data_IF_970039734168
#
_entry.id   IF_970039734168
#
_cell.length_a   1.000
_cell.length_b   1.000
_cell.length_c   1.000
_cell.angle_alpha   90.00
_cell.angle_beta   90.00
_cell.angle_gamma   90.00
#
_symmetry.space_group_name_H-M   'P 1'
#
loop_
_entity.id
_entity.type
_entity.pdbx_description
1 polymer ?
#
# COMPACT_ATOMS: atom_id res chain seq x y z
N UNK A 1 26.51 1.83 16.38
CA UNK A 1 25.59 1.74 15.23
C UNK A 1 24.89 3.19 15.77
N UNK A 2 25.10 4.47 15.29
CA UNK A 2 24.79 5.53 15.51
C UNK A 2 23.95 6.29 14.14
N UNK A 3 23.35 5.48 13.64
CA UNK A 3 22.10 5.95 12.61
C UNK A 3 20.96 5.67 13.55
N UNK A 4 19.97 7.28 13.51
CA UNK A 4 19.32 7.55 13.68
C UNK A 4 18.24 7.10 12.88
N UNK A 5 17.07 6.15 13.42
CA UNK A 5 16.13 5.14 12.74
C UNK A 5 15.10 5.98 12.64
N UNK A 6 14.52 5.75 11.28
CA UNK A 6 13.34 6.50 11.12
C UNK A 6 12.26 5.67 10.79
N UNK A 7 11.17 5.80 11.40
CA UNK A 7 9.77 4.73 11.14
C UNK A 7 9.37 4.29 9.52
N UNK A 8 9.87 5.44 8.52
CA UNK A 8 9.54 5.39 7.08
C UNK A 8 10.37 4.60 6.80
N UNK A 9 11.44 3.64 7.01
CA UNK A 9 11.73 2.48 6.52
C UNK A 9 11.15 1.56 6.48
N UNK A 10 9.95 1.67 7.14
CA UNK A 10 9.03 0.20 6.44
C UNK A 10 8.37 0.42 5.46
N UNK A 11 7.93 1.56 4.60
CA UNK A 11 8.11 1.80 3.33
C UNK A 11 8.56 0.56 2.24
N UNK A 12 9.88 0.62 3.02
CA UNK A 12 10.52 -0.42 2.05
C UNK A 12 9.72 -1.78 1.79
N UNK A 13 9.44 -1.84 3.27
CA UNK A 13 8.96 -3.63 3.05
C UNK A 13 7.47 -3.78 2.73
N UNK A 14 6.83 -2.29 3.44
CA UNK A 14 5.26 -2.39 2.37
C UNK A 14 5.33 -2.27 0.61
N UNK A 15 6.35 -1.02 0.23
CA UNK A 15 6.85 -1.48 -0.91
C UNK A 15 6.49 -2.94 -1.69
N UNK A 16 7.77 -3.65 -1.06
CA UNK A 16 8.18 -5.19 -1.40
C UNK A 16 6.44 -5.85 -1.56
N UNK A 17 6.06 -6.02 -0.23
CA UNK A 17 4.79 -6.75 0.11
C UNK A 17 3.64 -6.12 -0.98
N UNK A 18 3.22 -5.34 -1.50
CA UNK A 18 3.03 -4.26 -2.30
C UNK A 18 2.62 -5.16 -3.65
N UNK A 19 3.95 -4.92 -4.02
CA UNK A 19 5.06 -5.20 -5.63
C UNK A 19 4.39 -6.75 -5.46
N UNK A 20 4.68 -7.53 -4.57
CA UNK A 20 4.16 -9.20 -4.49
C UNK A 20 2.20 -9.62 -4.57
N UNK A 21 1.86 -8.35 -4.00
CA UNK A 21 0.40 -7.89 -4.38
C UNK A 21 -0.03 -7.87 -5.55
N UNK A 22 0.82 -6.69 -6.13
CA UNK A 22 1.00 -6.49 -7.72
C UNK A 22 0.67 -7.57 -8.67
N UNK A 23 1.31 -8.35 -8.51
CA UNK A 23 2.19 -9.11 -8.98
C UNK A 23 0.77 -10.39 -9.31
N UNK A 24 0.21 -10.76 -8.01
CA UNK A 24 -1.02 -11.50 -7.75
C UNK A 24 -1.70 -10.98 -8.37
N UNK A 25 -2.54 -9.86 -8.20
CA UNK A 25 -3.78 -9.57 -8.39
C UNK A 25 -3.59 -9.17 -10.10
N UNK A 26 -2.19 -8.97 -11.16
CA UNK A 26 -2.59 -9.09 -12.26
C UNK A 26 -2.63 -10.52 -12.73
N UNK A 27 -2.40 -11.50 -12.08
CA UNK A 27 -2.43 -12.91 -12.42
C UNK A 27 -4.03 -13.25 -12.08
N UNK A 28 -4.67 -12.87 -10.83
CA UNK A 28 -5.92 -13.38 -10.66
C UNK A 28 -7.24 -12.36 -11.09
N UNK A 29 -6.66 -11.23 -12.16
CA UNK A 29 -7.62 -10.38 -12.78
C UNK A 29 -7.46 -10.53 -14.65
N UNK A 30 -6.57 -11.20 -14.93
CA UNK A 30 -6.10 -11.46 -16.17
C UNK A 30 -6.33 -12.87 -16.46
N UNK A 31 -6.34 -13.84 -15.57
CA UNK A 31 -5.94 -15.47 -15.91
C UNK A 31 -7.45 -15.79 -15.70
N UNK A 32 -8.57 -16.56 -17.01
CA UNK A 32 -9.43 -16.83 -16.69
C UNK A 32 -9.99 -18.21 -15.51
N UNK A 33 -10.12 -17.75 -14.86
CA UNK A 33 -10.35 -19.13 -13.81
C UNK A 33 -12.29 -18.71 -13.28
N UNK A 34 -12.32 -19.84 -12.17
CA UNK A 34 -13.35 -20.22 -11.31
C UNK A 34 -13.77 -18.99 -10.59
N UNK A 35 -15.37 -19.58 -9.53
CA UNK A 35 -15.67 -18.39 -8.75
C UNK A 35 -14.46 -18.23 -7.85
N UNK A 36 -14.39 -17.27 -6.97
CA UNK A 36 -12.98 -16.92 -5.62
C UNK A 36 -11.75 -16.19 -6.20
N UNK A 37 -10.81 -16.16 -5.46
CA UNK A 37 -9.56 -16.38 -5.56
C UNK A 37 -9.04 -17.25 -6.24
N UNK A 38 -7.61 -16.50 -6.77
CA UNK A 38 -6.68 -17.64 -8.42
C UNK A 38 -5.76 -18.55 -6.90
N UNK A 39 -5.93 -19.53 -7.47
CA UNK A 39 -4.81 -20.72 -7.44
C UNK A 39 -3.89 -21.25 -8.30
N UNK A 40 -2.73 -21.28 -7.94
CA UNK A 40 -1.44 -21.65 -9.08
C UNK A 40 -2.02 -22.92 -9.60
N UNK A 41 -2.86 -24.08 -9.01
CA UNK A 41 -3.13 -25.27 -10.03
C UNK A 41 -4.50 -24.41 -10.86
N UNK A 42 -4.72 -23.52 -11.37
CA UNK A 42 -5.69 -22.99 -12.21
C UNK A 42 -4.95 -22.39 -13.19
N UNK A 43 -3.58 -21.67 -13.04
CA UNK A 43 -3.06 -20.83 -14.05
C UNK A 43 -2.41 -21.90 -15.50
N UNK A 44 -1.81 -22.81 -15.56
CA UNK A 44 -1.22 -23.39 -15.77
C UNK A 44 -2.43 -24.75 -16.72
N UNK A 45 -2.95 -24.46 -17.52
CA UNK A 45 -3.64 -24.89 -18.50
C UNK A 45 -2.73 -25.72 -19.70
N UNK A 46 -3.37 -26.67 -20.79
CA UNK A 46 -2.70 -27.46 -21.36
C UNK A 46 -2.83 -26.89 -22.37
N UNK A 47 -3.37 -25.56 -22.89
CA UNK A 47 -3.91 -24.56 -24.12
C UNK A 47 -2.85 -23.18 -23.68
N UNK A 48 -1.88 -23.30 -22.80
CA UNK A 48 -1.64 -22.01 -22.25
C UNK A 48 -0.27 -21.38 -23.05
N UNK A 49 -0.72 -20.40 -24.37
CA UNK A 49 0.38 -20.08 -24.38
C UNK A 49 1.68 -19.85 -23.81
N UNK A 50 2.76 -20.50 -24.62
CA UNK A 50 4.21 -20.24 -24.13
C UNK A 50 4.86 -19.25 -23.76
N UNK A 51 4.30 -18.06 -24.25
CA UNK A 51 5.06 -16.67 -24.04
C UNK A 51 4.39 -16.41 -22.72
N UNK A 52 2.64 -16.59 -22.52
CA UNK A 52 2.06 -16.52 -21.28
C UNK A 52 2.55 -17.35 -20.27
N UNK A 53 2.80 -18.28 -20.27
CA UNK A 53 3.20 -19.46 -19.43
C UNK A 53 4.60 -18.85 -18.47
N UNK A 54 6.00 -18.22 -19.57
CA UNK A 54 7.33 -17.29 -19.56
C UNK A 54 6.72 -16.37 -18.19
N UNK A 55 6.00 -15.64 -19.15
CA UNK A 55 5.08 -14.08 -17.91
C UNK A 55 5.40 -14.81 -16.76
N UNK A 56 3.63 -15.52 -16.79
CA UNK A 56 3.13 -16.38 -15.22
C UNK A 56 4.61 -16.68 -14.44
N UNK A 57 5.32 -17.84 -15.28
CA UNK A 57 6.65 -18.00 -14.30
C UNK A 57 7.05 -16.98 -13.70
N UNK A 58 7.58 -16.04 -14.26
CA UNK A 58 8.28 -14.63 -13.92
C UNK A 58 7.37 -13.67 -12.64
N UNK A 59 6.46 -13.64 -13.13
CA UNK A 59 5.75 -13.45 -11.98
C UNK A 59 5.20 -14.01 -10.59
N UNK A 60 4.97 -15.27 -10.73
CA UNK A 60 5.34 -16.09 -9.42
C UNK A 60 6.71 -16.23 -8.74
N UNK A 61 8.13 -16.04 -9.29
CA UNK A 61 9.24 -15.84 -9.13
C UNK A 61 9.10 -14.50 -7.90
N UNK A 62 8.91 -13.33 -8.64
CA UNK A 62 8.70 -12.26 -8.50
C UNK A 62 7.64 -11.95 -7.26
N UNK A 63 6.57 -13.06 -6.79
CA UNK A 63 5.60 -12.73 -5.85
C UNK A 63 6.36 -13.28 -4.71
N UNK A 64 7.09 -14.60 -4.97
CA UNK A 64 7.61 -15.13 -3.90
C UNK A 64 9.01 -14.25 -3.34
N UNK A 65 10.06 -13.82 -4.41
CA UNK A 65 11.42 -13.46 -3.74
C UNK A 65 10.78 -11.69 -3.20
N UNK A 66 9.51 -10.91 -3.47
CA UNK A 66 9.09 -9.75 -3.26
C UNK A 66 8.15 -10.17 -1.57
N UNK A 67 7.83 -11.22 -1.45
CA UNK A 67 7.42 -11.69 -0.21
C UNK A 67 8.20 -11.72 0.95
N UNK A 68 9.29 -12.77 0.79
CA UNK A 68 10.62 -13.24 1.16
C UNK A 68 11.44 -11.80 1.96
N UNK A 69 11.58 -10.59 0.82
CA UNK A 69 12.18 -9.01 1.00
C UNK A 69 11.18 -8.39 1.80
N UNK A 70 9.82 -8.27 1.69
CA UNK A 70 8.83 -7.92 3.13
C UNK A 70 8.99 -8.58 4.18
N UNK A 71 8.85 -10.24 4.45
CA UNK A 71 9.16 -10.11 5.45
C UNK A 71 10.54 -10.15 6.62
N UNK A 72 11.32 -10.46 5.72
CA UNK A 72 13.01 -9.88 6.06
C UNK A 72 12.97 -8.50 6.26
N UNK A 73 12.68 -7.99 5.99
CA UNK A 73 12.19 -6.00 5.88
C UNK A 73 11.59 -6.10 7.23
N UNK A 74 10.70 -6.64 7.43
CA UNK A 74 9.88 -6.11 8.45
C UNK A 74 10.35 -6.55 9.65
N UNK A 75 10.78 -7.49 9.80
CA UNK A 75 11.61 -8.67 10.86
C UNK A 75 12.24 -7.25 11.20
N UNK A 76 13.67 -7.38 10.39
CA UNK A 76 14.96 -6.49 10.63
C UNK A 76 14.12 -4.89 11.19
N UNK A 77 13.17 -4.21 10.59
CA UNK A 77 13.08 -2.73 11.18
C UNK A 77 11.79 -3.20 12.27
N UNK A 78 11.52 -4.22 12.42
CA UNK A 78 10.49 -3.97 13.78
C UNK A 78 11.51 -3.81 15.15
N UNK A 79 12.59 -4.65 14.73
CA UNK A 79 13.76 -5.00 15.81
C UNK A 79 14.37 -3.96 16.12
N UNK A 80 14.39 -3.17 15.16
CA UNK A 80 14.89 -1.50 15.28
C UNK A 80 13.77 -0.46 15.85
N UNK A 81 12.81 -1.05 15.26
CA UNK A 81 11.38 0.05 15.78
C UNK A 81 11.25 -0.18 17.47
N UNK A 82 11.16 -1.54 17.82
CA UNK A 82 11.25 -2.06 19.72
C UNK A 82 12.30 -0.98 20.12
N UNK A 83 13.60 -1.24 19.98
CA UNK A 83 15.11 -0.28 20.26
C UNK A 83 14.89 1.12 20.47
N UNK A 84 13.95 1.98 19.20
CA UNK A 84 14.01 2.75 19.33
C UNK A 84 12.76 3.48 19.87
N UNK A 85 11.94 3.11 20.16
CA UNK A 85 10.70 3.14 21.34
C UNK A 85 11.16 3.61 22.56
N UNK A 86 12.13 2.77 22.97
CA UNK A 86 12.45 2.87 24.26
C UNK A 86 13.07 4.67 24.50
N UNK A 87 13.79 4.97 23.18
CA UNK A 87 14.54 6.29 23.80
C UNK A 87 13.75 7.74 23.50
N UNK A 88 14.81 8.78 23.76
CA UNK A 88 13.94 10.20 24.05
C UNK A 88 13.74 10.57 22.48
N UNK A 89 14.53 10.20 21.77
CA UNK A 89 13.94 10.94 20.00
C UNK A 89 12.45 10.47 20.11
N UNK A 90 12.50 9.29 20.05
CA UNK A 90 10.93 8.68 20.20
C UNK A 90 9.80 9.47 20.57
N UNK A 91 10.28 9.95 22.07
CA UNK A 91 9.48 11.10 22.54
C UNK A 91 9.14 12.17 21.84
N UNK A 92 10.26 12.96 21.35
CA UNK A 92 10.19 13.82 20.73
C UNK A 92 9.93 14.36 19.43
N UNK A 93 9.95 13.04 18.78
CA UNK A 93 9.27 12.50 17.58
C UNK A 93 7.58 12.41 17.66
N UNK A 94 7.37 12.09 18.41
CA UNK A 94 6.17 11.37 18.54
C UNK A 94 5.16 12.87 18.80
N UNK A 95 5.58 13.90 20.05
CA UNK A 95 5.50 14.91 19.98
C UNK A 95 5.05 15.71 19.35
N UNK A 96 5.88 15.58 18.26
CA UNK A 96 6.06 16.74 17.14
C UNK A 96 4.67 16.44 16.29
N UNK A 97 3.63 17.21 15.87
CA UNK A 97 2.54 17.02 15.36
C UNK A 97 3.11 16.82 13.27
N UNK A 98 4.44 17.71 13.11
CA UNK A 98 4.95 17.76 11.37
C UNK A 98 5.82 16.66 11.20
N UNK A 99 6.25 15.90 12.25
CA UNK A 99 7.01 14.19 11.97
C UNK A 99 6.09 13.39 12.51
N UNK A 100 5.30 13.46 13.34
CA UNK A 100 4.74 11.94 14.14
C UNK A 100 3.64 11.47 12.75
N UNK A 101 3.45 11.87 12.25
CA UNK A 101 2.77 11.00 10.65
C UNK A 101 3.39 9.67 10.43
N UNK A 102 4.97 9.90 10.59
CA UNK A 102 5.85 8.90 10.11
C UNK A 102 5.41 7.37 11.16
N UNK A 103 5.19 7.99 12.19
CA UNK A 103 4.72 6.22 13.24
C UNK A 103 3.78 5.36 12.15
N UNK A 104 2.79 5.72 11.24
CA UNK A 104 1.84 5.14 10.85
C UNK A 104 2.88 3.78 10.06
N UNK A 105 4.01 4.16 9.19
CA UNK A 105 4.77 3.73 8.40
C UNK A 105 5.03 1.99 8.41
N UNK A 106 5.44 2.19 10.12
CA UNK A 106 5.02 0.34 10.61
C UNK A 106 3.72 -0.06 10.62
N UNK A 107 2.47 0.31 11.17
CA UNK A 107 1.32 -0.28 10.83
C UNK A 107 0.76 -0.29 9.58
N UNK A 108 0.99 0.19 8.26
CA UNK A 108 0.98 -0.27 7.20
C UNK A 108 1.48 -1.29 6.63
N UNK A 109 3.09 -1.57 7.09
CA UNK A 109 3.77 -2.63 6.72
C UNK A 109 2.97 -3.71 7.26
N UNK A 110 3.14 -4.17 8.76
CA UNK A 110 2.62 -4.87 9.39
C UNK A 110 1.12 -5.06 8.82
N UNK A 111 -0.06 -4.15 8.48
CA UNK A 111 -0.99 -4.50 7.84
C UNK A 111 -0.99 -5.23 6.84
N UNK A 112 -0.11 -5.12 5.44
CA UNK A 112 0.40 -5.54 4.74
C UNK A 112 0.65 -6.64 4.55
N UNK A 113 1.46 -7.47 5.68
CA UNK A 113 1.53 -8.65 5.84
C UNK A 113 0.60 -9.66 5.71
N UNK A 114 -0.68 -9.32 6.62
CA UNK A 114 -2.08 -10.01 6.27
C UNK A 114 -2.40 -10.18 5.52
N UNK A 115 -2.58 -9.46 4.20
CA UNK A 115 -2.86 -9.17 2.37
C UNK A 115 -1.85 -10.18 1.78
N UNK A 116 -0.57 -10.04 2.02
CA UNK A 116 0.45 -11.11 1.53
C UNK A 116 -0.06 -12.73 1.93
N UNK A 117 -0.18 -12.59 3.40
CA UNK A 117 -0.57 -14.29 3.80
C UNK A 117 -1.97 -14.41 2.92
N UNK A 118 -3.23 -13.64 2.92
CA UNK A 118 -4.27 -13.81 2.21
C UNK A 118 -4.40 -14.29 0.52
N UNK A 119 -3.48 -13.54 0.10
CA UNK A 119 -3.49 -13.37 -1.30
C UNK A 119 -2.55 -14.55 -1.33
N UNK A 120 -1.29 -13.65 -1.79
CA UNK A 120 0.16 -14.47 -2.28
C UNK A 120 0.80 -16.14 -1.77
N UNK A 121 1.17 -15.91 -0.18
CA UNK A 121 1.06 -17.33 0.25
C UNK A 121 -0.08 -18.54 -0.10
N UNK A 122 -1.32 -17.86 0.17
CA UNK A 122 -2.84 -18.93 -0.05
C UNK A 122 -2.95 -19.21 -1.43
N UNK A 123 -2.13 -18.28 -2.81
CA UNK A 123 -2.13 -18.76 -4.07
C UNK A 123 -1.15 -19.87 -4.22
N UNK A 124 -0.18 -19.81 -3.65
CA UNK A 124 0.98 -21.23 -3.53
C UNK A 124 0.56 -22.24 -2.66
N UNK A 125 -0.24 -22.13 -1.53
CA UNK A 125 -0.29 -23.68 -0.80
C UNK A 125 -1.34 -23.76 -1.07
N UNK A 126 -1.86 -24.71 -1.62
CA UNK A 126 -3.09 -25.40 -1.39
C UNK A 126 -3.99 -25.49 -0.40
N UNK A 127 -3.51 -26.04 0.77
CA UNK A 127 -4.05 -26.67 2.31
C UNK A 127 -4.65 -25.06 2.94
N UNK A 128 -4.12 -23.86 2.69
CA UNK A 128 -4.58 -22.56 3.03
C UNK A 128 -5.43 -22.18 1.87
N UNK A 129 -5.39 -22.18 0.26
CA UNK A 129 -6.45 -22.09 -0.54
C UNK A 129 -7.43 -22.89 -0.05
N UNK A 130 -7.73 -23.98 0.08
CA UNK A 130 -8.73 -25.14 0.32
C UNK A 130 -9.61 -24.88 1.70
N UNK A 131 -8.51 -24.38 2.15
CA UNK A 131 -9.47 -23.99 3.72
C UNK A 131 -9.29 -23.17 4.77
N UNK A 132 -9.65 -22.18 3.38
CA UNK A 132 -9.52 -20.39 3.54
C UNK A 132 -10.60 -20.09 4.83
N UNK A 133 -11.74 -20.66 4.43
CA UNK A 133 -12.77 -20.11 5.81
C UNK A 133 -12.35 -20.50 7.34
N UNK A 134 -11.46 -21.62 7.61
CA UNK A 134 -10.66 -22.13 8.48
C UNK A 134 -9.71 -20.64 9.05
N UNK A 135 -9.02 -19.83 8.06
CA UNK A 135 -8.70 -18.45 8.41
C UNK A 135 -9.13 -17.12 8.64
N UNK A 136 -10.27 -17.16 8.32
CA UNK A 136 -11.28 -16.33 9.11
C UNK A 136 -11.44 -15.75 10.30
N UNK A 137 -11.17 -16.67 11.12
CA UNK A 137 -11.71 -16.25 12.66
C UNK A 137 -10.18 -16.15 12.69
N UNK A 138 -9.36 -16.78 12.64
CA UNK A 138 -7.79 -16.03 13.13
C UNK A 138 -7.24 -14.90 12.31
N UNK A 139 -7.91 -14.47 10.97
CA UNK A 139 -7.81 -13.30 10.52
C UNK A 139 -8.58 -12.23 11.02
N UNK A 140 -9.78 -12.63 11.76
CA UNK A 140 -10.60 -11.85 12.13
C UNK A 140 -9.61 -10.69 13.42
N UNK A 141 -9.40 -12.03 14.27
CA UNK A 141 -9.09 -11.68 15.35
C UNK A 141 -7.48 -10.80 15.26
N UNK A 142 -6.26 -11.32 14.13
CA UNK A 142 -5.26 -10.36 14.14
C UNK A 142 -5.19 -9.35 13.53
N UNK A 143 -6.30 -9.45 12.44
CA UNK A 143 -6.76 -8.06 12.31
C UNK A 143 -7.05 -7.29 12.98
N UNK A 144 -8.01 -7.71 13.97
CA UNK A 144 -8.94 -7.01 14.89
C UNK A 144 -7.76 -6.39 15.96
N UNK A 145 -6.39 -6.87 15.93
CA UNK A 145 -5.81 -6.35 16.95
C UNK A 145 -4.92 -5.71 16.61
N UNK A 146 -4.40 -5.22 15.14
CA UNK A 146 -4.31 -4.30 14.13
C UNK A 146 -4.96 -3.28 14.11
N UNK A 147 -6.04 -2.89 13.67
CA UNK A 147 -7.00 -2.51 14.05
C UNK A 147 -7.14 -1.54 15.29
N UNK A 148 -7.24 -2.16 15.84
CA UNK A 148 -7.27 -1.54 17.53
C UNK A 148 -5.86 -0.85 17.53
N UNK A 149 -5.07 -1.04 17.81
CA UNK A 149 -3.60 -0.17 17.93
C UNK A 149 -3.40 0.75 16.55
N UNK A 150 -4.08 0.74 15.18
CA UNK A 150 -4.01 1.98 14.20
C UNK A 150 -4.88 2.78 14.83
N UNK A 151 -6.19 2.56 15.10
CA UNK A 151 -7.54 2.81 15.85
C UNK A 151 -6.69 4.00 16.97
N UNK A 152 -6.19 3.35 17.81
CA UNK A 152 -5.76 4.27 19.20
C UNK A 152 -4.43 5.05 18.95
N UNK A 153 -3.77 4.69 17.89
CA UNK A 153 -2.45 5.47 17.48
C UNK A 153 -2.71 6.87 16.95
N UNK A 154 -3.65 6.95 15.86
CA UNK A 154 -4.26 7.46 14.91
C UNK A 154 -5.12 9.03 15.98
N UNK A 155 -5.99 8.56 17.10
CA UNK A 155 -6.93 9.03 17.75
C UNK A 155 -5.71 9.74 18.80
N UNK A 156 -4.48 9.15 19.03
CA UNK A 156 -3.33 10.23 19.72
C UNK A 156 -2.53 11.06 19.14
N UNK A 157 -2.59 10.75 17.66
CA UNK A 157 -2.06 11.35 17.03
C UNK A 157 -2.87 13.02 16.59
N UNK A 158 -4.21 12.77 16.61
CA UNK A 158 -5.28 13.76 16.30
C UNK A 158 -5.33 14.60 17.85
N UNK A 159 -5.30 14.22 19.13
CA UNK A 159 -4.92 14.66 20.25
C UNK A 159 -4.33 15.76 20.15
N UNK A 160 -3.00 15.03 19.73
CA UNK A 160 -1.72 16.17 19.94
C UNK A 160 -1.93 17.41 18.82
N UNK A 161 -1.84 16.81 17.75
CA UNK A 161 -2.40 17.32 16.87
C UNK A 161 -3.15 19.26 16.86
N UNK A 162 -4.16 18.42 18.13
CA UNK A 162 -5.47 19.44 18.13
C UNK A 162 -5.18 19.98 19.43
N UNK A 163 -4.32 19.58 20.19
CA UNK A 163 -3.82 20.44 21.83
C UNK A 163 -2.65 20.86 21.50
N UNK A 164 -1.77 20.81 21.04
CA UNK A 164 -0.52 21.49 20.97
C UNK A 164 -0.13 22.57 19.49
N UNK A 165 -1.29 22.98 19.12
CA UNK A 165 -1.71 23.86 18.13
C UNK A 165 -1.01 23.56 16.40
N UNK A 166 -1.16 23.96 15.70
CA UNK A 166 -1.35 23.20 14.04
C UNK A 166 -0.66 24.27 13.41
N UNK A 167 0.58 24.63 12.70
CA UNK A 167 0.67 24.91 11.81
C UNK A 167 0.61 24.38 10.54
N UNK A 168 -0.87 25.04 9.68
CA UNK A 168 -0.82 24.54 8.20
C UNK A 168 0.10 24.69 7.30
N UNK A 169 0.54 26.08 7.32
CA UNK A 169 1.47 26.06 6.79
C UNK A 169 2.57 25.62 6.52
N UNK A 170 2.95 24.88 7.59
CA UNK A 170 3.71 23.42 7.34
C UNK A 170 3.58 22.22 6.78
N UNK A 171 2.24 21.79 6.68
CA UNK A 171 1.67 20.73 6.09
C UNK A 171 2.16 19.79 4.84
N UNK A 172 3.44 19.01 4.76
CA UNK A 172 3.29 18.22 3.41
C UNK A 172 2.66 17.12 3.40
N UNK A 173 2.57 16.38 2.40
CA UNK A 173 2.19 15.06 1.60
C UNK A 173 2.75 13.94 2.70
N UNK A 174 3.45 13.58 3.39
CA UNK A 174 3.73 12.67 3.90
C UNK A 174 2.73 12.75 5.14
N UNK A 175 1.67 13.54 5.80
CA UNK A 175 1.09 13.48 6.53
C UNK A 175 -0.20 12.60 5.85
N UNK A 176 -0.56 12.11 4.47
CA UNK A 176 -1.26 11.13 4.25
C UNK A 176 -1.22 9.74 4.40
N UNK A 177 0.27 9.77 5.22
CA UNK A 177 0.04 8.42 6.20
C UNK A 177 -1.03 7.67 7.05
N UNK A 178 -1.16 9.17 7.80
CA UNK A 178 -2.42 8.78 8.36
C UNK A 178 -3.75 8.32 7.67
N UNK A 179 -4.19 8.94 6.81
CA UNK A 179 -5.69 7.90 5.72
C UNK A 179 -4.68 6.82 5.23
N UNK A 180 -3.71 6.83 4.72
CA UNK A 180 -2.97 5.40 4.18
C UNK A 180 -3.12 4.67 5.18
N UNK A 181 -2.74 4.59 6.70
CA UNK A 181 -2.99 3.62 7.99
C UNK A 181 -4.53 3.11 7.91
N UNK A 182 -4.98 4.30 7.53
CA UNK A 182 -6.43 3.59 8.09
C UNK A 182 -7.48 2.62 6.70
N UNK A 183 -6.94 3.32 5.65
CA UNK A 183 -7.43 2.40 4.52
C UNK A 183 -6.89 1.29 4.14
N UNK A 184 -5.35 1.23 4.71
CA UNK A 184 -4.85 -0.44 4.96
C UNK A 184 -5.64 -1.18 5.68
N UNK A 185 -5.92 -0.48 7.17
CA UNK A 185 -6.51 -1.33 7.93
C UNK A 185 -8.44 -1.82 7.19
N UNK A 186 -8.90 -0.97 6.69
CA UNK A 186 -10.08 -0.99 5.95
C UNK A 186 -10.15 -2.05 4.95
N UNK A 187 -9.32 -1.96 3.96
CA UNK A 187 -9.15 -2.77 3.12
C UNK A 187 -8.59 -4.21 3.36
N UNK A 188 -8.12 -4.75 4.32
CA UNK A 188 -7.92 -6.02 4.84
C UNK A 188 -9.40 -6.14 5.54
N UNK A 189 -9.80 -5.43 6.19
CA UNK A 189 -11.17 -6.06 6.94
C UNK A 189 -11.94 -5.98 5.97
N UNK A 190 -12.12 -5.22 5.06
CA UNK A 190 -13.33 -5.83 3.80
C UNK A 190 -13.35 -6.85 2.52
N UNK A 191 -11.69 -7.55 2.88
CA UNK A 191 -11.33 -8.75 2.58
C UNK A 191 -11.86 -9.72 3.04
N UNK A 192 -11.42 -9.80 4.57
CA UNK A 192 -12.14 -10.56 5.37
C UNK A 192 -13.37 -10.48 5.72
N UNK A 193 -14.11 -9.62 5.23
CA UNK A 193 -16.07 -9.52 5.28
C UNK A 193 -16.47 -9.95 3.69
N UNK A 194 -15.56 -10.06 2.55
CA UNK A 194 -15.93 -10.18 1.15
C UNK A 194 -15.79 -11.79 1.22
N UNK A 195 -14.98 -12.18 1.72
CA UNK A 195 -13.99 -13.83 1.62
C UNK A 195 -15.06 -14.90 3.29
N UNK A 196 -15.44 -14.36 4.00
CA UNK A 196 -15.98 -15.09 4.67
C UNK A 196 -17.55 -15.56 4.84
N UNK A 197 -17.74 -16.95 4.58
CA UNK A 197 -18.87 -17.53 4.27
C UNK A 197 -19.90 -17.07 6.12
N UNK A 198 -19.42 -17.26 6.98
CA UNK A 198 -20.69 -16.95 8.33
C UNK A 198 -20.99 -15.44 8.30
N UNK A 199 -21.89 -15.43 8.68
CA UNK A 199 -22.59 -14.01 8.56
C UNK A 199 -21.97 -13.42 10.08
N UNK A 200 -21.57 -13.40 11.12
CA UNK A 200 -20.69 -13.06 12.23
C UNK A 200 -19.86 -12.85 11.78
N UNK A 201 -18.69 -13.21 11.50
CA UNK A 201 -17.74 -12.89 11.16
C UNK A 201 -17.52 -11.61 9.96
N UNK A 202 -18.29 -11.95 8.85
CA UNK A 202 -18.45 -10.64 7.80
C UNK A 202 -18.89 -9.88 8.38
N UNK A 203 -20.14 -9.70 9.04
CA UNK A 203 -20.11 -8.21 9.62
C UNK A 203 -19.50 -7.87 10.47
N UNK A 204 -19.50 -8.42 11.40
CA UNK A 204 -18.04 -7.80 12.31
C UNK A 204 -16.96 -6.95 11.57
N UNK A 205 -16.26 -7.81 11.20
CA UNK A 205 -15.14 -7.30 9.98
C UNK A 205 -15.43 -6.28 9.26
N UNK A 206 -16.64 -6.28 8.70
CA UNK A 206 -17.50 -5.20 7.88
C UNK A 206 -18.07 -3.61 8.51
N UNK A 207 -18.23 -4.18 9.57
CA UNK A 207 -18.68 -2.95 10.99
C UNK A 207 -17.68 -2.37 11.32
N UNK A 208 -16.69 -2.86 11.22
CA UNK A 208 -14.91 -2.77 11.96
C UNK A 208 -14.31 -2.27 10.69
N UNK A 209 -14.65 -2.14 9.88
CA UNK A 209 -14.11 -1.54 8.20
C UNK A 209 -14.65 -0.45 7.97
N UNK A 210 -15.81 -0.03 8.17
CA UNK A 210 -16.32 0.90 7.66
C UNK A 210 -16.22 2.35 9.04
N UNK A 211 -15.83 1.95 10.35
CA UNK A 211 -15.27 2.84 10.97
C UNK A 211 -14.09 3.70 10.66
N UNK A 212 -13.05 2.65 10.54
CA UNK A 212 -11.54 3.28 9.84
C UNK A 212 -11.71 3.43 8.61
N UNK A 213 -12.32 3.17 7.56
CA UNK A 213 -12.33 3.91 5.90
C UNK A 213 -13.49 5.07 6.27
N UNK A 214 -14.91 5.29 7.27
CA UNK A 214 -15.19 6.92 6.97
C UNK A 214 -13.72 7.85 7.30
N UNK A 215 -13.69 7.25 8.89
CA UNK A 215 -12.57 8.25 9.69
C UNK A 215 -11.31 8.70 8.38
N UNK A 216 -10.51 7.76 7.61
CA UNK A 216 -9.24 7.18 7.15
C UNK A 216 -10.81 8.32 5.67
N UNK A 217 -11.59 8.26 5.20
CA UNK A 217 -11.86 8.97 3.96
C UNK A 217 -11.96 10.44 4.41
N UNK A 218 -12.43 10.51 5.79
CA UNK A 218 -12.80 12.10 6.52
C UNK A 218 -11.18 12.52 6.18
N UNK A 219 -10.19 11.83 6.81
CA UNK A 219 -8.73 12.50 7.01
C UNK A 219 -8.20 13.01 5.73
N UNK A 220 -8.30 11.99 4.76
CA UNK A 220 -7.95 12.13 3.20
C UNK A 220 -8.03 13.80 2.67
N UNK A 221 -9.92 13.96 2.64
CA UNK A 221 -9.95 14.73 1.85
C UNK A 221 -9.69 15.94 2.85
N UNK A 222 -9.68 16.05 3.81
CA UNK A 222 -9.60 17.67 4.53
C UNK A 222 -8.30 17.90 4.57
N UNK A 223 -7.15 16.43 4.65
CA UNK A 223 -5.72 16.96 4.61
C UNK A 223 -5.33 17.11 2.68
N UNK A 224 -5.60 16.29 1.91
CA UNK A 224 -5.87 16.36 0.45
C UNK A 224 -6.30 18.19 0.24
N UNK A 225 -7.44 18.51 0.87
CA UNK A 225 -7.70 20.04 0.78
C UNK A 225 -6.44 20.91 0.84
N UNK A 226 -6.43 20.93 2.40
CA UNK A 226 -5.40 21.67 2.92
C UNK A 226 -4.02 21.98 2.62
N UNK A 227 -3.54 20.58 2.16
CA UNK A 227 -2.22 20.51 1.44
C UNK A 227 -2.13 21.36 -0.18
N UNK A 228 -2.75 21.43 -0.64
CA UNK A 228 -3.70 21.99 -1.97
C UNK A 228 -3.43 23.71 -1.78
N UNK A 229 -4.26 24.05 -1.10
CA UNK A 229 -4.26 25.12 -0.39
C UNK A 229 -3.11 26.07 0.14
N UNK A 230 -2.51 25.28 0.78
CA UNK A 230 -0.87 25.49 1.02
C UNK A 230 -0.13 25.74 0.03
N UNK A 231 0.04 24.93 -1.73
CA UNK A 231 0.55 24.98 -2.28
C UNK A 231 0.34 26.01 -3.28
N UNK A 232 -0.83 26.28 -3.16
CA UNK A 232 -1.01 27.38 -3.86
C UNK A 232 -1.08 29.12 -3.36
N UNK A 233 -0.72 28.61 -2.44
CA UNK A 233 -0.20 29.81 -1.16
C UNK A 233 1.20 30.16 -1.51
N UNK A 234 1.72 29.23 -1.33
CA UNK A 234 3.34 28.92 -1.03
C UNK A 234 3.99 29.13 -2.85
N UNK A 235 5.54 30.03 -2.45
CA UNK A 235 6.20 29.79 -3.86
C UNK A 235 7.06 28.72 -4.16
N UNK A 236 6.84 27.74 -5.23
CA UNK A 236 7.78 26.34 -5.35
C UNK A 236 7.20 24.93 -4.74
N UNK A 237 8.21 24.60 -4.74
CA UNK A 237 7.76 23.18 -4.23
C UNK A 237 8.30 22.85 -3.14
N UNK A 238 7.86 22.24 -2.34
CA UNK A 238 8.25 21.53 -1.24
C UNK A 238 9.84 21.20 -1.02
N UNK A 239 10.67 20.91 0.31
CA UNK A 239 11.76 20.88 0.37
C UNK A 239 12.38 19.36 -0.50
N UNK A 240 13.20 19.19 -0.95
CA UNK A 240 13.72 17.88 -2.19
C UNK A 240 12.89 16.20 -1.31
N UNK A 241 13.23 16.62 -0.21
CA UNK A 241 13.24 15.18 0.81
C UNK A 241 11.67 15.09 0.73
N UNK A 242 10.42 15.88 0.61
CA UNK A 242 9.06 15.25 0.65
C UNK A 242 9.01 15.20 -0.74
N UNK A 243 9.09 15.37 -1.60
CA UNK A 243 8.40 15.45 -3.29
C UNK A 243 8.58 14.12 -3.57
N UNK A 244 8.83 12.63 -2.73
CA UNK A 244 8.38 11.78 -3.36
C UNK A 244 7.26 11.70 -2.87
N UNK A 245 6.70 12.09 -1.65
CA UNK A 245 5.33 11.34 -0.88
C UNK A 245 4.34 12.65 -1.81
N UNK A 246 4.51 13.27 -2.97
CA UNK A 246 3.67 14.02 -4.05
C UNK A 246 2.10 12.95 -4.18
N UNK A 247 2.87 11.72 -4.04
CA UNK A 247 2.21 10.34 -5.09
C UNK A 247 1.00 9.85 -4.22
N UNK A 248 1.61 10.04 -2.70
CA UNK A 248 0.49 8.82 -1.94
C UNK A 248 -0.55 8.85 -2.00
N UNK A 249 -1.34 10.19 -2.72
CA UNK A 249 -2.67 10.16 -3.15
C UNK A 249 -2.95 8.67 -3.67
N UNK A 250 -2.37 8.15 -4.58
CA UNK A 250 -2.51 7.12 -5.31
C UNK A 250 -2.98 5.91 -4.38
N UNK A 251 -2.18 5.53 -3.45
CA UNK A 251 -2.22 4.59 -2.93
C UNK A 251 -3.06 4.19 -1.82
N UNK A 252 -3.67 5.55 -1.63
CA UNK A 252 -4.37 5.76 -1.12
C UNK A 252 -6.21 5.80 -1.28
N UNK A 253 -6.11 6.43 -2.65
CA UNK A 253 -7.29 6.20 -3.61
C UNK A 253 -7.65 4.43 -3.84
N UNK A 254 -6.49 3.83 -4.53
CA UNK A 254 -6.48 2.46 -4.78
C UNK A 254 -6.83 1.67 -3.89
N UNK A 255 -6.54 1.97 -2.48
CA UNK A 255 -6.98 1.25 -1.19
C UNK A 255 -8.44 1.32 -0.93
N UNK A 256 -9.08 2.66 -0.97
CA UNK A 256 -10.57 2.92 -0.65
C UNK A 256 -11.70 2.24 -1.34
N UNK A 257 -10.71 2.04 -3.08
CA UNK A 257 -11.27 1.51 -4.02
C UNK A 257 -11.90 -0.05 -3.71
N UNK A 258 -11.08 -0.21 -3.70
CA UNK A 258 -10.80 -2.19 -3.33
C UNK A 258 -11.57 -1.97 -2.29
N UNK A 259 -11.46 -1.52 -1.28
CA UNK A 259 -12.65 -1.60 -0.13
C UNK A 259 -14.11 -1.13 -0.57
N UNK A 260 -14.44 -0.18 -1.17
CA UNK A 260 -15.77 -0.24 -1.74
C UNK A 260 -15.55 -1.44 -2.72
N UNK A 261 -15.62 -1.94 -3.44
CA UNK A 261 -15.17 -3.31 -4.46
C UNK A 261 -15.63 -4.25 -3.71
N UNK A 262 -15.15 -4.29 -2.83
CA UNK A 262 -14.82 -5.59 -1.07
C UNK A 262 -16.62 -5.36 -0.79
N UNK A 263 -16.88 -4.06 -0.49
CA UNK A 263 -17.90 -3.74 0.16
C UNK A 263 -19.41 -4.21 -0.24
N UNK A 264 -19.07 -3.96 -2.14
CA UNK A 264 -20.15 -4.62 -3.07
C UNK A 264 -20.27 -5.85 -2.84
N UNK A 265 -18.91 -7.14 -2.84
CA UNK A 265 -19.14 -8.14 -2.64
C UNK A 265 -19.96 -8.68 -1.47
N UNK A 266 -19.60 -7.97 -0.15
CA UNK A 266 -20.49 -8.29 1.10
C UNK A 266 -21.65 -7.90 1.21
N UNK A 267 -22.28 -7.04 0.29
CA UNK A 267 -23.59 -7.06 -0.05
C UNK A 267 -24.18 -7.76 -1.06
N UNK A 268 -23.42 -8.32 -2.16
CA UNK A 268 -23.75 -9.27 -2.58
C UNK A 268 -24.58 -11.03 -1.53
N UNK A 269 -22.89 -10.96 -0.97
CA UNK A 269 -22.92 -12.45 -0.40
C UNK A 269 -24.38 -12.32 1.25
N UNK A 270 -24.03 -11.09 1.61
CA UNK A 270 -24.47 -11.43 2.57
C UNK A 270 -26.13 -10.51 2.39
N UNK A 271 -26.06 -9.85 1.73
CA UNK A 271 -28.04 -9.03 1.81
C UNK A 271 -28.17 -9.07 0.95
N UNK A 272 -28.05 -9.85 -0.63
CA UNK A 272 -28.75 -10.03 -1.36
C UNK A 272 -28.56 -8.79 -2.73
N UNK A 273 -27.68 -8.09 -2.49
CA UNK A 273 -27.73 -6.86 -3.41
C UNK A 273 -27.13 -7.72 -4.77
N UNK A 274 -27.79 -7.20 -6.02
CA UNK A 274 -27.00 -7.45 -7.21
C UNK A 274 -26.58 -5.88 -7.89
N UNK A 275 -24.98 -6.02 -8.08
CA UNK A 275 -24.40 -4.68 -7.79
C UNK A 275 -23.41 -5.05 -9.45
N UNK A 276 -23.78 -5.75 -10.24
CA UNK A 276 -22.69 -5.31 -11.72
C UNK A 276 -22.27 -4.01 -11.94
N UNK A 277 -23.18 -3.51 -12.27
CA UNK A 277 -22.69 -1.91 -12.49
C UNK A 277 -21.60 -1.28 -11.44
N UNK A 278 -21.86 -1.21 -10.52
CA UNK A 278 -21.38 -0.77 -9.22
C UNK A 278 -19.76 -0.68 -9.40
N UNK A 279 -19.61 -2.14 -9.43
CA UNK A 279 -17.92 -2.90 -9.47
C UNK A 279 -17.69 -2.00 -10.73
N UNK A 280 -18.34 -2.01 -12.00
CA UNK A 280 -17.40 -1.34 -12.98
C UNK A 280 -16.82 0.45 -12.34
N UNK A 281 -18.18 0.81 -12.12
CA UNK A 281 -17.84 2.45 -11.51
C UNK A 281 -17.43 2.81 -10.42
N UNK A 282 -17.06 1.92 -9.31
CA UNK A 282 -15.97 2.17 -8.40
C UNK A 282 -14.80 1.81 -8.84
N UNK A 283 -14.72 1.10 -9.90
CA UNK A 283 -13.29 0.52 -10.27
C UNK A 283 -12.51 1.56 -11.35
N UNK A 284 -13.46 1.86 -12.54
CA UNK A 284 -12.48 2.70 -13.47
C UNK A 284 -12.99 4.47 -12.97
N UNK A 285 -13.94 4.45 -12.26
CA UNK A 285 -13.54 6.00 -11.77
C UNK A 285 -12.29 6.45 -10.76
N UNK A 286 -11.88 5.55 -9.90
CA UNK A 286 -10.66 5.22 -8.90
C UNK A 286 -9.94 5.46 -10.40
N UNK A 287 -9.38 4.24 -11.26
CA UNK A 287 -8.24 4.19 -11.70
C UNK A 287 -8.31 5.49 -13.33
N UNK A 288 -9.38 5.96 -13.52
CA UNK A 288 -9.84 7.50 -14.16
C UNK A 288 -8.63 8.74 -13.22
N UNK A 289 -9.39 8.74 -11.82
CA UNK A 289 -8.69 9.40 -10.91
C UNK A 289 -7.76 9.63 -11.23
N UNK A 290 -6.78 8.18 -10.40
CA UNK A 290 -5.01 7.83 -10.18
C UNK A 290 -4.53 8.37 -11.52
N UNK A 291 -5.01 7.62 -13.06
CA UNK A 291 -4.32 8.21 -14.03
C UNK A 291 -4.15 9.58 -13.87
N UNK A 292 -4.96 10.62 -14.44
CA UNK A 292 -4.94 11.77 -14.12
C UNK A 292 -3.68 12.23 -13.12
N UNK A 293 -4.49 12.52 -12.07
CA UNK A 293 -3.08 12.55 -10.44
C UNK A 293 -1.57 12.21 -10.93
N UNK A 294 -1.38 10.47 -11.31
CA UNK A 294 -0.21 10.12 -12.04
C UNK A 294 0.20 10.54 -12.80
N UNK A 295 -0.33 11.49 -14.10
CA UNK A 295 0.55 12.00 -15.03
C UNK A 295 0.48 13.91 -14.44
N UNK A 296 0.02 14.10 -13.91
CA UNK A 296 -0.16 15.53 -12.57
C UNK A 296 1.31 15.40 -11.65
N UNK A 297 1.00 14.46 -10.75
CA UNK A 297 2.25 14.26 -10.19
C UNK A 297 3.83 13.82 -11.08
N UNK A 298 3.90 12.97 -11.68
CA UNK A 298 5.25 12.33 -12.43
C UNK A 298 5.37 14.03 -13.01
N UNK A 299 4.42 14.76 -13.79
CA UNK A 299 5.32 16.10 -14.38
C UNK A 299 5.53 16.76 -13.84
N UNK A 300 5.12 17.08 -12.51
CA UNK A 300 5.65 18.24 -11.68
C UNK A 300 6.80 17.33 -10.78
N UNK A 301 7.32 16.30 -10.79
CA UNK A 301 8.23 15.74 -10.38
C UNK A 301 9.40 15.06 -11.60
N UNK A 302 9.21 16.08 -12.46
CA UNK A 302 10.31 15.95 -13.45
C UNK A 302 11.23 15.85 -13.72
N UNK A 303 11.70 17.55 -13.04
CA UNK A 303 13.02 17.84 -12.51
C UNK A 303 13.96 16.82 -11.43
N UNK A 304 13.11 16.29 -10.68
CA UNK A 304 13.22 16.25 -9.04
C UNK A 304 13.95 14.35 -10.00
N UNK A 305 13.19 13.56 -10.77
CA UNK A 305 13.89 12.62 -11.42
C UNK A 305 15.15 12.81 -12.56
N UNK A 306 15.23 14.09 -12.86
CA UNK A 306 16.33 14.57 -13.67
C UNK A 306 17.46 14.70 -13.20
N UNK A 307 17.53 15.34 -11.75
CA UNK A 307 18.16 15.58 -11.06
C UNK A 307 18.91 15.82 -9.87
N UNK A 308 17.66 15.48 -8.99
CA UNK A 308 17.48 15.31 -7.56
C UNK A 308 17.58 13.96 -6.98
N UNK A 309 17.45 13.07 -8.57
CA UNK A 309 17.09 11.29 -7.55
C UNK A 309 18.48 10.89 -7.97
N UNK A 310 19.09 11.29 -8.23
CA UNK A 310 20.46 11.07 -8.72
C UNK A 310 21.19 11.08 -7.77
N UNK A 311 21.81 12.20 -6.85
CA UNK A 311 22.50 12.29 -6.03
C UNK A 311 22.27 12.24 -4.63
N UNK A 312 21.34 12.00 -3.52
CA UNK A 312 21.20 12.13 -2.45
C UNK A 312 19.92 11.05 -2.48
N UNK A 313 20.02 9.94 -1.19
CA UNK A 313 19.20 9.25 -0.93
C UNK A 313 18.50 9.33 0.57
N UNK A 314 17.18 9.88 0.20
CA UNK A 314 16.44 9.76 1.32
C UNK A 314 15.55 8.65 1.65
N UNK A 315 14.97 8.51 3.11
CA UNK A 315 14.02 6.99 3.29
C UNK A 315 12.91 7.48 2.57
N UNK A 316 12.58 9.12 2.41
CA UNK A 316 11.12 9.10 1.74
C UNK A 316 10.89 8.74 0.63
N UNK A 317 12.34 8.77 -0.11
CA UNK A 317 12.38 8.11 -1.59
C UNK A 317 11.12 6.51 -2.07
N UNK A 318 11.35 6.15 -0.95
CA UNK A 318 10.20 4.60 -0.80
C UNK A 318 9.18 4.99 -0.59
N UNK A 319 8.11 6.39 -0.50
CA UNK A 319 6.99 7.03 -1.14
C UNK A 319 6.91 6.70 -2.52
N UNK A 320 7.92 6.57 -3.47
CA UNK A 320 7.66 6.36 -5.41
C UNK A 320 7.65 5.21 -5.27
N UNK A 321 7.35 3.64 -4.73
CA UNK A 321 7.07 2.61 -5.37
C UNK A 321 5.94 2.17 -4.79
N UNK A 322 4.95 2.78 -3.36
CA UNK A 322 3.53 2.37 -3.62
C UNK A 322 2.55 3.10 -4.75
N UNK A 323 2.92 3.93 -5.35
CA UNK A 323 2.07 4.37 -6.48
C UNK A 323 2.21 3.47 -8.08
N UNK A 324 3.07 3.21 -8.17
CA UNK A 324 3.19 2.58 -9.17
C UNK A 324 2.51 0.59 -9.25
N UNK A 325 2.54 0.56 -7.83
CA UNK A 325 2.46 -0.72 -7.83
C UNK A 325 0.65 -0.59 -7.51
N UNK A 326 -0.04 0.43 -6.32
CA UNK A 326 -1.23 0.47 -6.19
C UNK A 326 -2.06 0.77 -8.20
N UNK A 327 -1.12 1.47 -8.91
CA UNK A 327 -1.65 1.77 -10.64
C UNK A 327 -1.74 0.30 -10.88
N UNK A 328 -0.62 -0.13 -10.65
CA UNK A 328 -0.79 -2.09 -11.59
C UNK A 328 -2.06 -2.91 -10.96
N UNK A 329 -2.21 -2.65 -9.65
CA UNK A 329 -2.87 -3.16 -8.95
C UNK A 329 -4.43 -2.88 -9.38
N UNK A 330 -5.00 -1.62 -9.38
CA UNK A 330 -5.89 -1.27 -10.10
C UNK A 330 -6.06 -1.38 -11.30
N UNK A 331 -5.10 -0.86 -12.22
CA UNK A 331 -5.36 -2.00 -13.54
C UNK A 331 -5.75 -2.79 -13.87
N UNK A 332 -5.19 -3.94 -13.13
CA UNK A 332 -5.75 -5.31 -13.02
C UNK A 332 -6.96 -5.41 -12.84
N UNK A 333 -7.65 -4.52 -12.22
CA UNK A 333 -9.04 -5.02 -11.82
C UNK A 333 -9.96 -4.10 -12.85
N UNK A 334 -9.40 -2.99 -13.91
CA UNK A 334 -10.25 -2.35 -14.87
C UNK A 334 -9.91 -3.44 -16.08
N UNK A 335 -8.34 -4.03 -16.34
CA UNK A 335 -8.72 -5.32 -17.38
C UNK A 335 -9.59 -5.97 -17.36
N UNK A 336 -10.15 -6.31 -16.15
CA UNK A 336 -11.12 -7.30 -15.66
C UNK A 336 -12.54 -7.22 -15.85
N UNK A 337 -12.54 -6.12 -15.32
CA UNK A 337 -14.28 -5.31 -15.71
C UNK A 337 -14.75 -4.72 -16.72
N UNK A 338 -13.78 -3.90 -17.79
CA UNK A 338 -14.16 -2.90 -18.42
C UNK A 338 -13.57 -2.73 -20.17
N UNK A 339 -12.12 -3.26 -19.60
CA UNK A 339 -11.03 -2.91 -20.85
C UNK A 339 -10.10 -4.28 -21.10
N UNK A 340 -10.26 -5.47 -21.33
CA UNK A 340 -9.94 -6.62 -21.19
C UNK A 340 -8.73 -6.43 -23.12
N UNK A 341 -8.15 -5.61 -23.19
CA UNK A 341 -7.47 -5.32 -24.18
C UNK A 341 -6.23 -5.79 -24.11
N UNK A 342 -5.59 -6.48 -25.30
CA UNK A 342 -4.19 -6.66 -25.30
C UNK A 342 -3.14 -5.47 -24.64
N UNK A 343 -3.22 -4.23 -25.10
CA UNK A 343 -2.71 -2.58 -24.82
C UNK A 343 -2.82 -2.65 -23.26
N UNK A 344 -3.86 -2.91 -22.58
CA UNK A 344 -4.12 -2.79 -21.07
C UNK A 344 -2.87 -3.57 -20.23
N UNK A 345 -3.29 -5.03 -21.19
CA UNK A 345 -2.07 -6.32 -20.72
C UNK A 345 -0.88 -6.15 -20.55
N UNK A 346 -0.37 -5.44 -21.67
CA UNK A 346 1.39 -5.20 -21.89
C UNK A 346 1.44 -3.90 -21.00
N UNK A 347 0.58 -3.13 -20.86
CA UNK A 347 0.46 -1.59 -20.22
C UNK A 347 1.28 -1.75 -18.59
N UNK A 348 -0.27 -2.53 -18.02
CA UNK A 348 0.49 -3.46 -16.26
C UNK A 348 1.48 -3.90 -16.57
N UNK A 349 2.07 -4.97 -16.98
CA UNK A 349 2.99 -5.46 -17.23
C UNK A 349 4.49 -4.82 -17.28
N UNK A 350 4.49 -3.70 -18.30
CA UNK A 350 5.36 -2.53 -18.13
C UNK A 350 5.18 -1.89 -16.72
N UNK A 351 4.58 -1.12 -16.08
CA UNK A 351 4.41 -0.56 -14.87
C UNK A 351 4.68 -1.41 -13.80
N UNK A 352 4.56 -3.03 -13.73
CA UNK A 352 4.88 -3.80 -12.63
C UNK A 352 6.62 -3.92 -12.80
N UNK A 353 7.20 -3.90 -14.03
CA UNK A 353 8.11 -4.33 -14.44
C UNK A 353 8.75 -3.06 -14.05
N UNK A 354 8.67 -1.61 -14.34
CA UNK A 354 8.60 -0.31 -13.73
C UNK A 354 9.12 -0.28 -12.67
N UNK A 355 8.44 -0.67 -11.69
CA UNK A 355 7.73 -0.94 -10.05
C UNK A 355 9.51 -1.83 -9.52
N UNK A 356 9.43 -3.23 -10.45
CA UNK A 356 10.68 -4.16 -9.53
C UNK A 356 12.08 -3.22 -9.92
N UNK A 357 12.14 -2.42 -11.11
CA UNK A 357 13.40 -1.84 -11.39
C UNK A 357 13.74 -1.06 -10.01
N UNK A 358 12.33 0.09 -10.19
CA UNK A 358 12.42 1.32 -9.35
C UNK A 358 13.00 0.31 -7.64
N UNK A 359 12.24 -0.13 -6.79
CA UNK A 359 12.64 -1.03 -5.97
C UNK A 359 13.95 -1.88 -5.84
N UNK A 360 14.33 -2.05 -6.43
CA UNK A 360 15.88 -3.04 -6.72
C UNK A 360 16.46 -1.59 -6.52
N UNK A 361 16.50 -0.62 -7.62
CA UNK A 361 17.33 0.45 -7.31
C UNK A 361 17.25 1.18 -6.18
N UNK A 362 16.30 1.09 -5.19
CA UNK A 362 15.92 2.20 -4.20
C UNK A 362 16.51 1.27 -3.07
N UNK A 363 16.38 0.06 -2.76
CA UNK A 363 17.45 -1.28 -2.00
C UNK A 363 18.66 -1.11 -1.69
N UNK A 364 18.81 -1.29 -3.57
CA UNK A 364 20.97 -0.83 -3.48
C UNK A 364 21.01 0.68 -2.89
N UNK A 365 20.45 1.79 -3.36
CA UNK A 365 21.24 2.26 -2.87
C UNK A 365 20.67 2.91 -1.15
N UNK A 366 19.85 2.06 -0.02
CA UNK A 366 19.37 1.28 1.05
C UNK A 366 20.99 0.86 1.54
N UNK A 367 21.04 -0.09 1.26
CA UNK A 367 21.96 -0.76 1.51
C UNK A 367 23.48 -0.53 1.52
N UNK A 368 23.83 0.24 0.01
CA UNK A 368 24.99 1.20 0.08
C UNK A 368 25.11 2.12 1.64
N UNK A 369 23.87 2.66 1.97
CA UNK A 369 23.60 3.86 3.28
C UNK A 369 23.20 3.03 4.38
N UNK A 370 23.34 1.87 4.27
CA UNK A 370 23.15 0.78 5.79
C UNK A 370 25.12 0.78 5.66
N UNK A 371 26.17 0.64 4.89
CA UNK A 371 27.38 0.08 4.80
C UNK A 371 27.48 -1.32 4.07
N UNK A 372 26.40 -2.19 4.26
CA UNK A 372 26.00 -2.98 3.74
C UNK A 372 26.73 -3.58 2.27
N UNK A 373 27.17 -2.34 1.23
CA UNK A 373 27.78 -2.54 0.12
C UNK A 373 28.49 -0.82 -0.49
N UNK A 374 29.50 -0.57 -0.96
CA UNK A 374 30.67 0.38 -0.70
C UNK A 374 29.82 1.51 -0.98
N UNK A 375 30.35 2.41 -0.17
CA UNK A 375 30.16 3.49 0.43
C UNK A 375 29.92 4.59 -0.17
N UNK A 376 28.73 5.45 -1.10
CA UNK A 376 29.00 6.69 -1.45
C UNK A 376 27.30 7.85 -1.03
N UNK A 377 28.00 9.19 -1.00
CA UNK A 377 27.20 10.15 -0.30
C UNK A 377 25.67 9.99 0.10
N UNK A 378 25.55 9.46 1.78
CA UNK A 378 23.99 9.77 2.16
C UNK A 378 24.07 10.31 3.05
N UNK A 379 23.34 11.80 3.22
CA UNK A 379 22.91 12.76 3.47
C UNK A 379 21.57 11.71 4.89
N UNK A 380 22.25 11.22 6.01
CA UNK A 380 21.59 11.21 7.45
C UNK A 380 19.92 10.61 7.04
N UNK A 381 19.82 9.77 7.53
CA UNK A 381 19.20 9.27 9.19
C UNK A 381 18.75 10.63 9.74
N UNK A 382 18.75 11.92 9.51
CA UNK A 382 17.94 12.85 10.29
C UNK A 382 16.70 13.41 9.92
N UNK A 383 15.49 12.37 9.95
CA UNK A 383 14.27 12.89 10.53
C UNK A 383 13.61 11.80 10.43
#
# INVERSE_FOLDING_TARGET
MNKKFSPLLFLASLGAGGAAIGFWAFINYTVPHGKGLIKISQVYTENLPLWKEILYRILDVNMVVFSLIHIVLSIWFLVMLVKWLKTEMYKEFINNPLLNAGIMAPFISITMTINVFLAVVRYFVPAMADNLQSMMVPGLIGWGLVWFFVLKMELRLLKISFTKGFDVSQIHFGWLLHPFALAMVTVTGTGIAALAKSPDIAGTAMFMSLISGTMGMFLLLVKVVSIFQKHFSSEGLPAKQFLPSFLIVVPNITLYAISLFRFGHYLEHHQGAHLQSYFMVVMVTAFAFETWYMLFGLYLLKDYFKKEFKEEFHVSQWGLVCPFVAYSVLGSFVYFLFSPTPAMFWFIVLVMAVTAILFLKLLRRQLNCFGILKCKRCTSCEQ
#
